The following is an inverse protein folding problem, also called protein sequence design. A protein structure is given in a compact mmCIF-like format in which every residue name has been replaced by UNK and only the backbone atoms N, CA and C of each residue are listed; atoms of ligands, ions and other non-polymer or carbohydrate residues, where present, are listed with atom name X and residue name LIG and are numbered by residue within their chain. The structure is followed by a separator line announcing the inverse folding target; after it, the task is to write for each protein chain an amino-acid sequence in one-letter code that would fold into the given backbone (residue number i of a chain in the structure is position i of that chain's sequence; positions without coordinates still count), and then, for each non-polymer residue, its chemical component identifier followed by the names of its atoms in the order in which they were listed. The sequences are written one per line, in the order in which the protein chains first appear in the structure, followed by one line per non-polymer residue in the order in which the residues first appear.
data_IF_699564846967
#
_entry.id   IF_699564846967
#
_cell.length_a   1.000
_cell.length_b   1.000
_cell.length_c   1.000
_cell.angle_alpha   90.00
_cell.angle_beta   90.00
_cell.angle_gamma   90.00
#
_symmetry.space_group_name_H-M   'P 1'
#
loop_
_entity.id
_entity.type
_entity.pdbx_description
1 polymer ?
#
# COMPACT_ATOMS: atom_id res chain seq x y z
N UNK A 1 38.03 -7.63 -15.63
CA UNK A 1 36.34 -8.39 -16.64
C UNK A 1 35.93 -9.06 -15.47
N UNK A 2 36.42 -9.29 -14.12
CA UNK A 2 35.07 -9.75 -13.09
C UNK A 2 33.99 -9.09 -12.36
N UNK A 3 34.23 -7.97 -12.23
CA UNK A 3 33.22 -6.75 -11.69
C UNK A 3 32.30 -7.25 -12.40
N UNK A 4 31.98 -7.00 -13.79
CA UNK A 4 31.09 -6.68 -14.79
C UNK A 4 29.94 -8.29 -15.00
N UNK A 5 30.96 -9.15 -14.54
CA UNK A 5 30.19 -10.50 -14.94
C UNK A 5 29.15 -10.73 -13.46
N UNK A 6 29.67 -10.32 -12.27
CA UNK A 6 29.22 -10.77 -10.90
C UNK A 6 28.48 -9.66 -10.90
N UNK A 7 28.03 -8.14 -11.26
CA UNK A 7 26.57 -7.55 -11.34
C UNK A 7 25.92 -7.75 -11.56
N UNK A 8 25.95 -8.49 -13.10
CA UNK A 8 25.10 -8.62 -14.19
C UNK A 8 24.30 -10.12 -13.21
N UNK A 9 25.54 -10.66 -12.60
CA UNK A 9 24.28 -12.30 -11.67
C UNK A 9 23.53 -11.46 -10.82
N UNK A 10 23.92 -10.61 -9.87
CA UNK A 10 23.60 -10.09 -8.96
C UNK A 10 22.37 -9.28 -8.89
N UNK A 11 22.17 -8.77 -10.18
CA UNK A 11 21.03 -8.19 -10.89
C UNK A 11 19.72 -8.74 -11.33
N UNK A 12 20.24 -10.15 -12.26
CA UNK A 12 19.64 -10.87 -12.04
C UNK A 12 18.87 -11.59 -11.17
N UNK A 13 19.88 -12.04 -10.43
CA UNK A 13 18.87 -12.18 -8.78
C UNK A 13 18.15 -11.49 -8.29
N UNK A 14 18.26 -9.96 -8.41
CA UNK A 14 17.57 -9.43 -7.72
C UNK A 14 15.90 -9.23 -8.46
N UNK A 15 16.03 -8.95 -9.59
CA UNK A 15 14.85 -9.09 -10.65
C UNK A 15 13.95 -10.28 -10.53
N UNK A 16 15.14 -11.63 -10.39
CA UNK A 16 13.83 -12.94 -9.79
C UNK A 16 13.94 -13.14 -8.80
N UNK A 17 13.95 -12.63 -7.66
CA UNK A 17 13.20 -11.89 -6.47
C UNK A 17 12.34 -11.01 -6.03
N UNK A 18 12.21 -10.04 -6.53
CA UNK A 18 11.62 -9.06 -6.92
C UNK A 18 10.16 -9.50 -7.67
N UNK A 19 10.21 -10.52 -8.64
CA UNK A 19 9.39 -11.10 -9.45
C UNK A 19 8.51 -11.77 -8.58
N UNK A 20 9.31 -12.97 -8.18
CA UNK A 20 8.64 -13.70 -6.83
C UNK A 20 7.94 -13.07 -5.93
N UNK A 21 8.23 -12.16 -5.37
CA UNK A 21 7.59 -11.77 -4.35
C UNK A 21 6.46 -11.50 -4.67
N UNK A 22 6.46 -10.04 -5.78
CA UNK A 22 5.23 -9.62 -6.64
C UNK A 22 4.18 -10.81 -6.87
N UNK A 23 4.78 -11.95 -7.32
CA UNK A 23 3.87 -12.81 -7.98
C UNK A 23 3.23 -13.73 -6.41
N UNK A 24 3.86 -14.09 -5.54
CA UNK A 24 3.26 -14.06 -4.36
C UNK A 24 2.30 -13.15 -3.33
N UNK A 25 2.87 -11.70 -3.86
CA UNK A 25 1.43 -11.20 -3.22
C UNK A 25 0.48 -10.74 -4.12
N UNK A 26 0.60 -10.97 -5.59
CA UNK A 26 -0.43 -11.08 -6.57
C UNK A 26 -1.35 -12.38 -6.33
N UNK A 27 -0.66 -13.72 -6.08
CA UNK A 27 -1.48 -14.32 -6.07
C UNK A 27 -2.00 -14.21 -4.04
N UNK A 28 -2.02 -13.58 -3.59
CA UNK A 28 -2.50 -13.07 -2.13
C UNK A 28 -4.01 -12.37 -2.08
N UNK A 29 -3.86 -11.40 -3.32
CA UNK A 29 -4.83 -10.71 -3.97
C UNK A 29 -5.82 -11.09 -4.93
N UNK A 30 -5.86 -12.40 -5.25
CA UNK A 30 -6.59 -13.34 -5.56
C UNK A 30 -7.06 -14.65 -5.30
N UNK A 31 -6.48 -14.99 -3.99
CA UNK A 31 -7.10 -15.45 -2.71
C UNK A 31 -8.36 -15.22 -2.40
N UNK A 32 -9.08 -15.81 -1.70
CA UNK A 32 -10.72 -15.41 -0.87
C UNK A 32 -9.92 -14.86 0.05
N UNK A 33 -11.04 -14.05 0.24
CA UNK A 33 -11.01 -12.74 1.92
C UNK A 33 -11.32 -13.45 3.06
N UNK A 34 -10.47 -13.37 3.93
CA UNK A 34 -10.30 -13.63 5.25
C UNK A 34 -11.22 -12.05 5.93
N UNK A 35 -12.30 -12.35 6.60
CA UNK A 35 -12.72 -11.44 7.49
C UNK A 35 -12.85 -11.43 9.00
N UNK A 36 -12.90 -10.70 9.21
CA UNK A 36 -12.59 -10.58 10.74
C UNK A 36 -13.72 -9.03 10.94
N UNK A 37 -13.74 -9.20 12.53
CA UNK A 37 -14.69 -8.35 12.68
C UNK A 37 -13.50 -7.40 14.22
N UNK A 38 -13.85 -6.42 13.91
CA UNK A 38 -12.39 -5.17 15.15
C UNK A 38 -13.66 -4.08 15.33
N UNK A 39 -13.08 -3.99 16.86
CA UNK A 39 -13.62 -2.54 17.56
C UNK A 39 -12.99 -1.41 16.91
N UNK A 40 -13.68 -0.37 16.37
CA UNK A 40 -13.00 1.04 16.31
C UNK A 40 -12.28 1.57 18.09
N UNK A 41 -11.26 1.53 17.83
CA UNK A 41 -10.91 2.64 19.05
C UNK A 41 -10.68 3.92 18.99
N UNK A 42 -10.47 4.50 17.50
CA UNK A 42 -10.86 5.65 17.50
C UNK A 42 -10.29 6.28 15.73
N UNK A 43 -10.72 8.14 16.16
CA UNK A 43 -10.70 8.15 14.52
C UNK A 43 -9.80 9.42 14.94
N UNK A 44 -8.12 9.32 13.93
CA UNK A 44 -7.54 10.34 14.11
C UNK A 44 -7.71 11.29 12.63
N UNK A 45 -7.37 12.62 12.89
CA UNK A 45 -6.78 13.39 11.73
C UNK A 45 -5.65 14.08 11.31
N UNK A 46 -5.42 13.55 10.77
CA UNK A 46 -4.00 13.83 10.48
C UNK A 46 -3.80 15.65 9.68
N UNK A 47 -3.78 16.43 11.08
CA UNK A 47 -3.50 17.86 11.07
C UNK A 47 -1.89 18.25 10.32
N UNK A 48 -2.38 17.87 8.75
CA UNK A 48 -0.55 18.74 8.35
C UNK A 48 -0.23 19.87 9.56
N UNK A 49 0.34 19.87 10.61
CA UNK A 49 0.81 21.35 11.38
C UNK A 49 1.94 22.12 10.41
N UNK A 50 1.41 23.29 9.53
CA UNK A 50 2.54 23.84 8.81
C UNK A 50 3.11 25.20 9.76
N UNK A 51 4.15 24.76 10.02
CA UNK A 51 4.99 25.55 11.11
C UNK A 51 4.84 26.86 10.40
N UNK A 52 3.84 27.74 10.59
CA UNK A 52 3.91 28.96 9.88
C UNK A 52 3.28 29.92 11.05
N UNK A 53 4.26 30.60 11.56
CA UNK A 53 3.97 32.00 12.80
C UNK A 53 3.50 32.74 12.10
N UNK A 54 1.92 32.96 11.93
CA UNK A 54 0.98 33.90 12.39
C UNK A 54 -0.56 33.09 11.94
N UNK A 55 -1.64 33.45 13.16
CA UNK A 55 -2.72 33.38 13.32
C UNK A 55 -3.59 33.46 11.78
N UNK A 56 -3.91 32.46 11.86
CA UNK A 56 -5.05 32.34 10.76
C UNK A 56 -6.27 31.76 10.90
N UNK A 57 -7.29 31.70 10.74
CA UNK A 57 -8.59 31.11 10.92
C UNK A 57 -8.57 29.94 10.32
N UNK A 58 -9.02 28.82 11.20
CA UNK A 58 -9.51 27.60 10.74
C UNK A 58 -10.10 27.22 9.15
N UNK A 59 -9.13 27.49 7.81
CA UNK A 59 -9.16 26.81 7.31
C UNK A 59 -9.07 25.24 7.19
N UNK A 60 -9.82 24.78 7.29
CA UNK A 60 -9.92 23.08 7.15
C UNK A 60 -8.93 22.75 5.24
N UNK A 61 -7.65 22.80 5.85
CA UNK A 61 -7.05 22.62 4.54
C UNK A 61 -7.52 20.86 3.96
N UNK A 62 -7.78 21.18 2.27
CA UNK A 62 -8.60 19.70 1.78
C UNK A 62 -7.13 18.41 1.28
N UNK A 63 -7.23 18.35 2.47
CA UNK A 63 -5.84 17.19 2.66
C UNK A 63 -5.54 16.00 4.21
N UNK A 64 -6.69 16.43 4.92
CA UNK A 64 -7.09 16.32 5.99
C UNK A 64 -7.13 14.66 5.95
N UNK A 65 -6.07 13.71 5.81
CA UNK A 65 -6.24 12.34 6.15
C UNK A 65 -6.59 11.87 7.64
N UNK A 66 -8.18 11.35 7.07
CA UNK A 66 -8.49 10.68 8.08
C UNK A 66 -8.28 9.19 8.08
N UNK A 67 -7.81 8.95 9.82
CA UNK A 67 -7.05 7.38 9.44
C UNK A 67 -8.20 6.98 10.39
N UNK A 68 -8.69 5.78 10.29
CA UNK A 68 -9.87 4.78 11.24
C UNK A 68 -8.52 4.34 11.64
N UNK A 69 -8.59 4.07 13.17
CA UNK A 69 -7.64 2.94 13.62
C UNK A 69 -8.72 1.80 14.61
N UNK A 70 -8.51 0.52 14.31
CA UNK A 70 -9.17 -0.67 14.52
C UNK A 70 -8.52 -1.25 15.58
N UNK A 71 -8.90 -2.37 16.41
CA UNK A 71 -7.63 -2.83 17.19
C UNK A 71 -6.45 -3.47 16.51
N UNK A 72 -6.15 -3.76 15.01
CA UNK A 72 -5.37 -4.61 14.45
C UNK A 72 -4.95 -3.77 13.32
N UNK A 73 -5.77 -2.84 13.15
CA UNK A 73 -5.62 -2.02 11.41
C UNK A 73 -5.82 -0.66 11.41
N UNK A 74 -4.83 -0.03 11.04
CA UNK A 74 -5.24 1.21 10.65
C UNK A 74 -5.48 2.15 9.03
N UNK A 75 -6.01 2.57 8.69
CA UNK A 75 -6.64 2.87 7.24
C UNK A 75 -7.22 3.76 7.08
N UNK A 76 -6.71 4.81 6.07
CA UNK A 76 -7.33 5.90 5.38
C UNK A 76 -8.68 5.58 4.89
N UNK A 77 -9.49 6.44 5.55
CA UNK A 77 -11.02 7.13 5.01
C UNK A 77 -10.94 8.01 4.61
N UNK A 78 -11.84 8.15 3.42
CA UNK A 78 -12.34 9.37 2.67
C UNK A 78 -13.22 10.11 3.61
N UNK A 79 -13.00 11.67 3.45
CA UNK A 79 -13.90 12.53 4.68
C UNK A 79 -15.21 12.60 4.54
N UNK A 80 -15.68 12.05 2.96
CA UNK A 80 -17.39 12.30 2.41
C UNK A 80 -17.38 10.75 3.04
N UNK A 81 -18.21 10.90 4.16
CA UNK A 81 -19.03 9.49 4.39
C UNK A 81 -20.62 9.54 4.99
N UNK A 82 -20.87 9.28 4.44
CA UNK A 82 -22.64 9.12 4.57
C UNK A 82 -22.85 8.36 6.40
N UNK A 83 -22.16 8.26 7.13
CA UNK A 83 -22.08 7.65 8.16
C UNK A 83 -21.12 7.85 9.17
N UNK A 84 -21.82 8.41 10.50
CA UNK A 84 -20.59 8.56 11.36
C UNK A 84 -20.12 7.23 12.14
N UNK A 85 -18.72 7.48 12.49
CA UNK A 85 -17.68 6.58 13.10
C UNK A 85 -17.59 6.95 14.54
N UNK A 86 -17.93 6.25 15.53
CA UNK A 86 -18.09 6.40 17.06
C UNK A 86 -16.77 5.68 17.72
N UNK A 87 -15.88 5.55 18.39
CA UNK A 87 -15.18 4.69 19.04
C UNK A 87 -15.83 3.60 20.30
N UNK A 88 -15.86 2.39 20.11
CA UNK A 88 -16.71 1.45 20.34
C UNK A 88 -17.37 0.83 19.41
N UNK A 89 -17.81 1.19 18.15
CA UNK A 89 -18.66 0.85 16.82
C UNK A 89 -18.10 -0.48 16.24
N UNK A 90 -18.75 -1.25 15.86
CA UNK A 90 -17.61 -2.94 15.09
C UNK A 90 -18.07 -2.76 13.48
N UNK A 91 -16.63 -2.52 13.30
CA UNK A 91 -16.22 -2.84 11.83
C UNK A 91 -16.05 -4.70 11.59
N UNK A 92 -16.25 -4.32 10.26
CA UNK A 92 -16.06 -5.82 9.67
C UNK A 92 -15.00 -5.30 8.33
N UNK A 93 -13.97 -6.13 8.74
CA UNK A 93 -12.44 -5.66 8.15
C UNK A 93 -12.84 -7.22 7.44
N UNK A 94 -11.99 -6.53 5.65
CA UNK A 94 -11.56 -8.09 4.65
C UNK A 94 -10.04 -7.78 4.46
N UNK A 95 -9.58 -8.98 5.08
CA UNK A 95 -7.77 -8.84 4.42
C UNK A 95 -7.38 -9.76 3.67
N UNK A 96 -6.50 -10.02 3.25
CA UNK A 96 -6.14 -10.68 2.58
C UNK A 96 -5.25 -12.02 3.35
N UNK A 97 -5.25 -13.21 2.98
CA UNK A 97 -5.04 -14.80 3.86
C UNK A 97 -3.62 -14.46 4.34
N UNK A 98 -2.79 -14.40 3.10
CA UNK A 98 -0.96 -14.63 3.33
C UNK A 98 -0.55 -13.34 4.24
N UNK A 99 -0.95 -11.88 3.41
CA UNK A 99 -0.15 -10.56 4.07
C UNK A 99 -1.04 -9.55 4.78
N UNK A 100 -1.91 -10.33 5.12
CA UNK A 100 -3.12 -9.87 6.10
C UNK A 100 -3.68 -8.08 5.47
N UNK A 101 -3.52 -7.49 4.15
CA UNK A 101 -3.39 -6.63 3.47
C UNK A 101 -5.27 -5.90 3.39
N UNK A 102 -5.73 -5.04 4.04
CA UNK A 102 -7.10 -4.59 4.27
C UNK A 102 -7.20 -4.62 3.07
N UNK A 103 -8.46 -4.59 2.13
CA UNK A 103 -8.53 -4.65 0.75
C UNK A 103 -10.43 -3.79 1.26
N UNK A 104 -11.15 -4.20 2.08
CA UNK A 104 -12.14 -3.60 2.21
C UNK A 104 -12.32 -3.49 3.78
N UNK A 105 -13.51 -2.61 4.14
CA UNK A 105 -14.33 -2.20 5.72
C UNK A 105 -15.31 -1.96 5.48
N UNK A 106 -15.92 -2.67 6.48
CA UNK A 106 -17.84 -2.57 6.15
C UNK A 106 -18.09 -1.98 7.77
N UNK A 107 -19.15 -1.18 7.75
CA UNK A 107 -20.00 -1.01 8.81
C UNK A 107 -21.26 -1.72 8.82
N UNK A 108 -21.82 -2.16 9.98
CA UNK A 108 -23.27 -2.14 10.18
C UNK A 108 -24.07 -1.10 10.58
N UNK A 109 -25.01 -0.45 9.67
CA UNK A 109 -25.77 0.44 10.14
C UNK A 109 -27.24 0.12 9.51
N UNK A 110 -28.03 0.15 10.72
CA UNK A 110 -29.55 -0.43 10.45
C UNK A 110 -29.60 -1.97 9.80
N UNK A 111 -29.00 -2.59 10.23
CA UNK A 111 -29.20 -3.70 9.25
C UNK A 111 -28.21 -4.05 8.24
N UNK A 112 -27.93 -2.92 7.33
CA UNK A 112 -27.38 -3.29 5.95
C UNK A 112 -25.40 -2.87 6.67
N UNK A 113 -24.86 -3.88 5.80
CA UNK A 113 -23.42 -3.37 5.76
C UNK A 113 -23.08 -2.71 4.44
N UNK A 114 -22.29 -1.15 5.25
CA UNK A 114 -22.08 -0.26 4.26
C UNK A 114 -20.35 -0.20 4.19
N UNK A 115 -19.99 -0.23 3.03
CA UNK A 115 -18.76 -0.19 2.82
C UNK A 115 -17.63 1.24 2.93
N UNK A 116 -16.90 1.45 3.44
CA UNK A 116 -15.86 2.70 3.81
C UNK A 116 -15.07 3.07 2.50
N UNK A 117 -15.46 4.15 1.90
CA UNK A 117 -15.17 4.34 0.63
C UNK A 117 -13.47 5.17 1.25
N UNK A 118 -12.88 4.43 0.42
CA UNK A 118 -11.05 5.13 0.46
C UNK A 118 -10.93 6.23 -0.58
N UNK A 119 -10.20 7.06 -0.39
CA UNK A 119 -9.18 7.82 -0.70
C UNK A 119 -8.55 7.63 -2.29
N UNK A 120 -9.08 8.15 -3.16
CA UNK A 120 -8.71 7.68 -4.54
C UNK A 120 -7.06 7.50 -4.67
N UNK A 121 -6.53 8.54 -3.93
CA UNK A 121 -4.86 9.09 -4.75
C UNK A 121 -4.32 7.81 -3.98
N UNK A 122 -4.34 6.68 -2.65
CA UNK A 122 -3.44 6.32 -2.24
C UNK A 122 -3.61 4.83 -3.02
N UNK A 123 -4.78 4.19 -3.15
CA UNK A 123 -5.21 3.06 -4.24
C UNK A 123 -4.29 3.08 -4.92
N UNK A 124 -4.48 4.24 -6.26
CA UNK A 124 -3.60 4.64 -7.26
C UNK A 124 -2.00 3.82 -6.90
N UNK A 125 -1.47 4.76 -6.01
CA UNK A 125 0.09 4.64 -5.82
C UNK A 125 0.47 3.11 -5.37
N UNK A 126 -0.67 2.76 -4.25
CA UNK A 126 -0.14 0.79 -3.75
C UNK A 126 -0.69 -0.06 -4.84
N UNK A 127 -1.41 0.24 -5.88
CA UNK A 127 -1.70 -0.27 -7.15
C UNK A 127 -0.62 -0.31 -8.22
N UNK A 128 -0.67 0.89 -8.80
CA UNK A 128 0.39 1.01 -9.62
C UNK A 128 2.28 0.60 -8.92
N UNK A 129 2.40 0.84 -8.04
CA UNK A 129 3.89 0.74 -7.91
C UNK A 129 4.16 -0.75 -7.98
N UNK A 130 3.27 -1.52 -7.85
CA UNK A 130 3.78 -2.82 -7.80
C UNK A 130 3.58 -3.46 -8.78
N UNK A 131 2.88 -3.27 -10.06
CA UNK A 131 2.91 -3.44 -11.40
C UNK A 131 3.64 -2.60 -11.94
N UNK A 132 4.38 -1.57 -11.79
CA UNK A 132 5.73 -1.07 -12.38
C UNK A 132 7.02 -1.80 -12.18
N UNK A 133 7.20 -2.18 -10.50
CA UNK A 133 7.98 -3.51 -10.25
C UNK A 133 7.68 -4.69 -11.00
N UNK A 134 6.75 -5.32 -11.28
CA UNK A 134 6.16 -6.70 -11.93
C UNK A 134 6.84 -6.07 -13.56
N UNK A 135 6.59 -4.96 -14.46
CA UNK A 135 6.86 -4.67 -15.13
C UNK A 135 8.32 -4.78 -15.69
N UNK A 136 9.32 -3.79 -14.79
CA UNK A 136 10.45 -4.09 -14.68
C UNK A 136 11.47 -5.32 -14.27
N UNK A 137 10.89 -5.92 -13.62
CA UNK A 137 11.74 -7.31 -13.20
C UNK A 137 11.11 -7.76 -14.75
N UNK A 138 10.21 -8.52 -15.34
CA UNK A 138 9.78 -9.47 -16.04
C UNK A 138 10.65 -8.80 -17.31
N UNK A 139 11.30 -7.40 -17.69
CA UNK A 139 11.38 -6.73 -19.01
C UNK A 139 13.20 -7.06 -18.31
N UNK A 140 13.16 -6.77 -17.05
CA UNK A 140 15.02 -7.47 -16.79
C UNK A 140 15.43 -9.06 -17.22
N UNK A 141 14.15 -9.60 -16.79
CA UNK A 141 14.42 -10.83 -16.91
C UNK A 141 14.45 -11.36 -18.66
N UNK A 142 13.70 -10.66 -19.25
CA UNK A 142 13.42 -11.14 -20.79
C UNK A 142 15.00 -10.83 -21.20
N UNK A 143 15.39 -9.36 -21.20
CA UNK A 143 16.63 -8.83 -21.14
C UNK A 143 17.93 -9.26 -20.83
N UNK A 144 18.01 -10.57 -19.78
CA UNK A 144 18.90 -11.09 -19.07
C UNK A 144 20.41 -11.64 -19.67
N UNK A 145 20.49 -11.30 -21.21
CA UNK A 145 21.31 -12.16 -21.80
C UNK A 145 22.21 -10.42 -22.42
N UNK A 146 21.48 -9.36 -22.37
CA UNK A 146 22.06 -8.23 -22.78
C UNK A 146 22.78 -7.47 -21.48
N UNK A 147 24.22 -7.50 -20.89
CA UNK A 147 24.61 -6.78 -19.15
C UNK A 147 24.00 -5.36 -19.17
N UNK A 148 23.82 -4.93 -19.96
CA UNK A 148 24.14 -3.72 -19.99
C UNK A 148 22.73 -3.11 -19.10
N UNK A 149 21.38 -3.71 -19.81
CA UNK A 149 19.99 -3.96 -20.10
C UNK A 149 19.46 -4.55 -18.43
N UNK A 150 20.23 -6.02 -18.06
CA UNK A 150 19.75 -6.54 -17.16
C UNK A 150 20.32 -5.28 -15.50
N UNK A 151 21.38 -5.17 -15.53
CA UNK A 151 21.87 -3.78 -14.81
C UNK A 151 20.83 -2.66 -14.37
N UNK A 152 20.63 -2.28 -15.42
CA UNK A 152 19.26 -1.05 -15.63
C UNK A 152 18.26 -1.81 -15.12
N UNK A 153 17.74 -2.59 -15.63
CA UNK A 153 16.42 -3.19 -14.88
C UNK A 153 16.01 -3.94 -13.55
N UNK A 154 17.36 -4.47 -12.97
CA UNK A 154 18.00 -5.09 -11.56
C UNK A 154 18.01 -3.86 -10.82
N UNK A 155 18.58 -2.57 -10.90
CA UNK A 155 18.51 -1.52 -10.28
C UNK A 155 17.61 -0.93 -9.84
N UNK A 156 16.76 -0.40 -11.00
CA UNK A 156 15.33 -0.22 -11.37
C UNK A 156 14.78 -0.34 -10.60
N UNK A 157 14.51 -2.11 -10.56
CA UNK A 157 13.56 -3.16 -9.45
C UNK A 157 13.50 -2.92 -8.37
N UNK A 158 15.47 -2.87 -7.75
CA UNK A 158 15.30 -2.62 -6.37
C UNK A 158 15.16 -1.06 -5.94
N UNK A 159 15.01 -0.02 -6.43
CA UNK A 159 14.48 1.35 -6.24
C UNK A 159 13.14 1.48 -6.14
N UNK A 160 12.05 0.28 -6.82
CA UNK A 160 11.24 0.73 -6.89
C UNK A 160 10.23 -0.57 -5.46
N UNK A 161 11.59 -1.28 -5.42
CA UNK A 161 11.00 -2.57 -4.07
C UNK A 161 11.42 -1.50 -2.76
N UNK A 162 12.16 -0.42 -2.75
CA UNK A 162 12.63 0.19 -1.70
C UNK A 162 11.55 1.10 -1.33
N UNK A 163 10.73 2.42 -2.33
CA UNK A 163 9.90 2.91 -2.59
C UNK A 163 8.12 2.55 -1.98
N UNK A 164 8.21 1.31 -2.72
CA UNK A 164 7.10 0.37 -2.25
C UNK A 164 6.68 -0.31 -0.69
N UNK A 165 8.62 -0.82 -0.31
CA UNK A 165 8.62 -0.91 1.43
C UNK A 165 8.39 0.33 2.13
N UNK A 166 9.12 1.42 1.52
CA UNK A 166 8.65 2.88 2.35
C UNK A 166 7.27 3.32 2.51
N UNK A 167 6.65 3.62 1.24
CA UNK A 167 5.16 3.72 1.55
C UNK A 167 4.17 2.67 2.19
N UNK A 168 4.93 1.38 2.23
CA UNK A 168 4.32 0.56 3.28
C UNK A 168 4.44 0.87 4.69
N UNK A 169 5.46 1.64 5.26
CA UNK A 169 5.80 2.06 6.51
C UNK A 169 6.47 1.17 7.10
N UNK A 170 6.99 -0.37 6.72
CA UNK A 170 8.09 -1.37 6.73
C UNK A 170 9.07 -0.60 7.44
N UNK A 171 9.70 0.47 7.28
CA UNK A 171 10.93 1.63 7.61
C UNK A 171 10.33 3.17 8.47
#
# INVERSE_FOLDING_TARGET
MNTYHIAHKIANAISVICFLLLFVTGLDLVLPRVTVQETIQGKWQEVYSVKGKHSVRKEIKNDDREFLVTENHEFTVDYIQNFSCKPGDLVQISTTPLFGFVREVHKAKHGEMKLFKRRSSLLGNYIFLPYALLFTSVIGLINYKDSQQAINFGSGSLVLLVLILWMMKVF
#
